data_IF_548152144974
#
_entry.id   IF_548152144974
#
_cell.length_a   1.000
_cell.length_b   1.000
_cell.length_c   1.000
_cell.angle_alpha   90.00
_cell.angle_beta   90.00
_cell.angle_gamma   90.00
#
_symmetry.space_group_name_H-M   'P 1'
#
loop_
_entity.id
_entity.type
_entity.pdbx_description
1 polymer ?
#
# COMPACT_ATOMS: atom_id res chain seq x y z
N UNK A 1 -0.83 -10.85 -9.01
CA UNK A 1 0.37 -10.62 -8.04
C UNK A 1 0.65 -10.32 -6.52
N UNK A 2 0.61 -11.14 -5.42
CA UNK A 2 0.81 -10.98 -4.27
C UNK A 2 1.83 -9.70 -4.12
N UNK A 3 0.73 -8.57 -2.67
CA UNK A 3 1.38 -7.75 -2.37
C UNK A 3 3.05 -7.49 -1.86
N UNK A 4 3.73 -8.83 -2.63
CA UNK A 4 5.55 -8.54 -1.38
C UNK A 4 6.27 -8.33 -3.00
N UNK A 5 5.75 -8.12 -3.71
CA UNK A 5 7.44 -8.09 -4.69
C UNK A 5 7.91 -6.54 -4.95
N UNK A 6 7.13 -6.16 -4.92
CA UNK A 6 7.65 -4.52 -4.74
C UNK A 6 8.73 -4.31 -2.88
N UNK A 7 7.72 -5.01 -2.65
CA UNK A 7 8.70 -5.07 -0.89
C UNK A 7 9.96 -6.04 -1.20
N UNK A 8 10.02 -6.66 -1.48
CA UNK A 8 11.26 -7.40 -2.31
C UNK A 8 12.17 -6.57 -2.94
N UNK A 9 11.86 -5.60 -3.42
CA UNK A 9 12.79 -5.04 -4.53
C UNK A 9 13.13 -3.55 -3.59
N UNK A 10 12.58 -3.40 -2.32
CA UNK A 10 13.03 -2.29 -1.26
C UNK A 10 12.08 -1.33 -1.37
N UNK A 11 11.00 -1.36 -2.18
CA UNK A 11 9.96 -0.34 -1.72
C UNK A 11 9.48 -0.06 -0.67
N UNK A 12 9.65 0.79 0.33
CA UNK A 12 9.10 1.31 1.22
C UNK A 12 7.86 2.34 1.15
N UNK A 13 6.46 1.99 1.57
CA UNK A 13 5.63 2.72 1.68
C UNK A 13 4.78 2.47 2.63
N UNK A 14 4.15 3.70 3.37
CA UNK A 14 3.04 3.48 4.45
C UNK A 14 2.08 2.21 4.22
N UNK A 15 1.31 2.13 5.14
CA UNK A 15 0.52 0.57 5.08
C UNK A 15 -0.88 0.70 4.39
N UNK A 16 -1.65 -0.18 3.71
CA UNK A 16 -2.89 -0.24 3.00
C UNK A 16 -2.38 0.28 1.37
N UNK A 17 -0.91 0.67 0.99
CA UNK A 17 -1.10 0.76 -0.32
C UNK A 17 -0.78 -0.39 -1.43
N UNK A 18 -1.57 -1.00 -2.32
CA UNK A 18 -1.88 -1.91 -3.06
C UNK A 18 -1.24 -1.79 -4.85
N UNK A 19 -0.41 -2.57 -5.17
CA UNK A 19 0.01 -2.26 -6.71
C UNK A 19 -0.88 -3.09 -7.15
N UNK A 20 -1.68 -1.96 -8.20
CA UNK A 20 -3.04 -2.74 -9.14
C UNK A 20 -2.57 -3.28 -10.72
N UNK A 21 -1.48 -2.28 -11.24
CA UNK A 21 -1.29 -2.47 -12.50
C UNK A 21 0.10 -2.22 -12.89
N UNK A 22 0.85 -3.03 -13.80
CA UNK A 22 1.62 -3.13 -14.26
C UNK A 22 1.59 -2.11 -15.65
N UNK A 23 2.29 -1.13 -15.94
CA UNK A 23 2.57 -0.23 -16.96
C UNK A 23 3.92 -0.89 -18.11
N UNK A 24 3.07 -1.01 -19.25
CA UNK A 24 4.09 -2.06 -19.92
C UNK A 24 5.38 -1.26 -20.53
N UNK A 25 4.88 0.09 -20.68
CA UNK A 25 5.85 0.98 -21.78
C UNK A 25 6.84 1.44 -20.71
N UNK A 26 6.54 1.23 -19.48
CA UNK A 26 7.89 1.92 -18.49
C UNK A 26 7.55 1.07 -16.95
N UNK A 27 8.64 0.19 -17.56
CA UNK A 27 8.53 -1.18 -16.07
C UNK A 27 8.89 -1.10 -14.89
N UNK A 28 9.39 0.21 -14.92
CA UNK A 28 10.08 0.94 -13.55
C UNK A 28 9.20 1.92 -13.05
N UNK A 29 7.99 2.43 -13.71
CA UNK A 29 6.55 3.37 -13.45
C UNK A 29 5.86 1.86 -12.08
N UNK A 30 5.47 2.32 -11.25
CA UNK A 30 4.59 1.26 -10.39
C UNK A 30 3.45 2.34 -10.17
N UNK A 31 2.00 1.13 -10.06
CA UNK A 31 0.62 1.99 -9.93
C UNK A 31 0.03 1.55 -8.52
N UNK A 32 0.04 2.57 -7.59
CA UNK A 32 -0.79 2.00 -6.40
C UNK A 32 -1.62 2.64 -6.25
N UNK A 33 -2.80 1.85 -5.38
CA UNK A 33 -3.83 2.81 -4.89
C UNK A 33 -3.97 1.80 -3.25
N UNK A 34 -4.87 2.95 -2.76
CA UNK A 34 -5.32 2.85 -1.51
C UNK A 34 -6.52 3.06 -1.28
N UNK A 35 -7.44 2.46 -0.39
CA UNK A 35 -9.35 2.66 -0.52
C UNK A 35 -9.07 3.95 0.74
N UNK A 36 -9.82 4.61 -0.18
CA UNK A 36 -10.17 5.50 1.09
C UNK A 36 -10.52 5.84 2.14
N UNK A 37 -11.31 4.69 2.87
CA UNK A 37 -11.84 4.19 3.87
C UNK A 37 -10.97 3.33 4.81
N UNK A 38 -10.02 3.21 4.58
CA UNK A 38 -8.51 2.28 4.63
C UNK A 38 -8.41 2.14 6.20
N UNK A 39 -8.67 2.83 6.79
CA UNK A 39 -8.54 3.28 8.33
C UNK A 39 -9.92 3.11 9.02
N UNK A 40 -11.42 2.41 8.55
CA UNK A 40 -12.45 2.08 9.05
C UNK A 40 -12.26 0.49 8.64
N UNK A 41 -11.77 0.00 7.02
CA UNK A 41 -11.54 -1.42 6.55
C UNK A 41 -10.72 -2.13 7.43
N UNK A 42 -10.09 -1.22 8.45
CA UNK A 42 -8.46 -2.04 9.36
C UNK A 42 -8.70 -1.90 10.39
N UNK A 43 -9.18 -2.37 11.13
CA UNK A 43 -9.14 -2.36 13.00
C UNK A 43 -7.49 -2.43 13.21
N UNK A 44 -6.56 -2.54 12.72
CA UNK A 44 -5.19 -2.32 13.36
C UNK A 44 -4.61 -0.99 12.43
N UNK A 45 -5.24 -0.23 11.89
CA UNK A 45 -4.92 0.89 11.07
C UNK A 45 -5.72 2.07 12.33
N UNK A 46 -6.94 1.95 12.89
CA UNK A 46 -7.49 2.33 14.49
C UNK A 46 -6.74 2.77 15.09
N UNK A 47 -5.85 1.24 15.64
CA UNK A 47 -5.16 1.71 16.71
C UNK A 47 -3.57 2.53 16.83
N UNK A 48 -3.28 2.28 15.30
CA UNK A 48 -1.95 3.30 15.17
C UNK A 48 -2.81 4.91 15.58
N UNK A 49 -3.76 5.37 15.25
CA UNK A 49 -4.04 6.66 15.72
C UNK A 49 -4.65 7.12 16.94
N UNK A 50 -5.05 6.24 17.33
CA UNK A 50 -5.02 6.37 19.19
C UNK A 50 -3.81 6.52 20.12
N UNK A 51 -2.69 5.98 19.59
CA UNK A 51 -1.50 6.13 20.35
C UNK A 51 -0.89 7.30 19.61
N UNK A 52 -0.91 8.47 19.14
CA UNK A 52 -1.21 9.56 18.38
C UNK A 52 -1.38 11.01 19.45
N UNK A 53 -2.55 10.35 20.34
CA UNK A 53 -3.19 11.63 21.06
C UNK A 53 -2.62 11.56 22.24
#
# INVERSE_FOLDING_TARGET
MLKNEWRAIGVQQSRGWVHYAIHRPEPHIMLFRRPLNYQQDNPQAQQAQQLAK
#
